data_IF_929706184718
#
_entry.id   IF_929706184718
#
_cell.length_a   1.000
_cell.length_b   1.000
_cell.length_c   1.000
_cell.angle_alpha   90.00
_cell.angle_beta   90.00
_cell.angle_gamma   90.00
#
_symmetry.space_group_name_H-M   'P 1'
#
loop_
_entity.id
_entity.type
_entity.pdbx_description
1 polymer ?
#
# COMPACT_ATOMS: atom_id res chain seq x y z
N UNK A 1 29.33 -2.58 -4.87
CA UNK A 1 28.89 -2.50 -3.77
C UNK A 1 28.10 -3.66 -3.09
N UNK A 2 28.51 -4.48 -2.48
CA UNK A 2 27.33 -5.51 -2.14
C UNK A 2 26.43 -4.90 -1.37
N UNK A 3 25.06 -4.44 -1.58
CA UNK A 3 24.00 -4.02 -0.68
C UNK A 3 23.99 -5.14 -0.27
N UNK A 4 24.30 -6.01 1.07
CA UNK A 4 23.58 -6.97 1.56
C UNK A 4 22.43 -6.68 2.04
N UNK A 5 21.01 -6.95 1.98
CA UNK A 5 20.11 -6.41 2.02
C UNK A 5 19.63 -7.23 3.46
N UNK A 6 19.27 -6.81 4.99
CA UNK A 6 19.02 -7.30 6.39
C UNK A 6 17.71 -8.32 6.06
N UNK A 7 18.16 -9.56 6.52
CA UNK A 7 16.96 -10.31 6.82
C UNK A 7 16.06 -9.98 7.63
N UNK A 8 16.40 -9.23 8.74
CA UNK A 8 15.82 -8.65 9.69
C UNK A 8 14.50 -7.44 8.94
N UNK A 9 13.55 -7.73 9.55
CA UNK A 9 12.30 -6.91 9.03
C UNK A 9 12.31 -5.52 9.37
N UNK A 10 12.67 -5.37 10.30
CA UNK A 10 13.05 -3.75 11.11
C UNK A 10 13.99 -3.41 10.52
N UNK A 11 15.34 -3.76 10.30
CA UNK A 11 16.38 -3.74 9.84
C UNK A 11 16.57 -3.10 8.34
N UNK A 12 15.57 -4.48 7.79
CA UNK A 12 15.40 -4.15 6.54
C UNK A 12 14.50 -2.69 6.06
N UNK A 13 13.69 -2.54 7.15
CA UNK A 13 13.13 -1.68 6.57
C UNK A 13 14.00 0.31 7.13
N UNK A 14 14.66 -0.08 8.02
CA UNK A 14 15.49 1.49 8.14
C UNK A 14 16.79 1.24 6.99
N UNK A 15 17.19 0.09 6.47
CA UNK A 15 17.95 0.17 5.30
C UNK A 15 16.96 0.60 4.40
N UNK A 16 15.96 0.27 4.27
CA UNK A 16 15.05 1.40 2.63
C UNK A 16 14.91 2.56 3.04
N UNK A 17 14.63 3.05 3.87
CA UNK A 17 14.07 4.41 4.50
C UNK A 17 15.88 4.99 3.86
N UNK A 18 16.84 4.32 4.29
CA UNK A 18 18.14 4.57 4.17
C UNK A 18 18.83 4.80 2.70
N UNK A 19 18.71 3.65 1.53
CA UNK A 19 18.10 4.13 0.47
C UNK A 19 17.23 5.02 -0.57
N UNK A 20 15.92 5.58 0.24
CA UNK A 20 15.40 6.27 -0.56
C UNK A 20 15.85 7.62 0.09
N UNK A 21 15.92 7.63 1.03
CA UNK A 21 17.06 9.06 1.65
C UNK A 21 18.25 9.31 0.94
N UNK A 22 18.42 8.45 0.42
CA UNK A 22 20.21 8.77 -0.63
C UNK A 22 19.89 8.55 -1.28
N UNK A 23 19.13 8.38 -2.45
CA UNK A 23 18.62 8.44 -3.92
C UNK A 23 18.00 10.11 -3.44
N UNK A 24 17.64 10.98 -2.78
CA UNK A 24 17.36 11.99 -2.57
C UNK A 24 15.11 12.04 -2.55
N UNK A 25 14.92 10.48 -2.26
CA UNK A 25 13.56 10.32 -2.02
C UNK A 25 13.20 10.22 -0.74
N UNK A 26 11.70 10.26 -0.57
CA UNK A 26 11.52 9.82 0.87
C UNK A 26 10.09 8.90 0.58
N UNK A 27 9.99 8.62 1.54
CA UNK A 27 8.47 8.01 1.86
C UNK A 27 7.26 8.66 1.43
N UNK A 28 7.14 9.54 1.69
CA UNK A 28 6.12 11.02 1.40
C UNK A 28 6.43 11.59 0.31
N UNK A 29 7.31 11.62 -0.19
CA UNK A 29 7.55 12.10 -1.98
C UNK A 29 7.29 10.38 -2.74
N UNK A 30 7.45 9.56 -2.51
CA UNK A 30 6.82 8.02 -3.07
C UNK A 30 5.21 8.12 -3.23
N UNK A 31 4.63 8.52 -1.96
CA UNK A 31 2.94 8.50 -1.72
C UNK A 31 2.88 9.34 -2.90
N UNK A 32 3.35 10.72 -2.36
CA UNK A 32 3.00 11.86 -3.53
C UNK A 32 2.84 11.41 -4.96
N UNK A 33 4.24 10.87 -5.59
CA UNK A 33 4.27 10.45 -6.95
C UNK A 33 3.14 9.34 -7.32
N UNK A 34 2.79 8.47 -5.92
CA UNK A 34 1.06 6.54 -6.04
C UNK A 34 0.35 7.64 -6.28
N UNK A 35 0.11 8.73 -5.77
CA UNK A 35 -1.52 9.29 -4.96
C UNK A 35 -2.00 8.07 -4.04
N UNK A 36 -1.05 7.77 -3.10
CA UNK A 36 -1.77 6.91 -2.13
C UNK A 36 -0.94 8.08 -0.95
N UNK A 37 -1.60 7.75 0.11
CA UNK A 37 -1.77 8.23 1.88
C UNK A 37 0.03 7.71 1.94
N UNK A 38 0.43 8.59 3.11
CA UNK A 38 1.92 7.91 3.81
C UNK A 38 1.61 7.05 4.29
N UNK A 39 0.56 7.33 5.08
CA UNK A 39 -0.07 5.83 5.92
C UNK A 39 0.43 4.16 5.03
N UNK A 40 -0.30 4.53 3.92
CA UNK A 40 -0.64 3.17 3.20
C UNK A 40 0.82 2.96 2.50
N UNK A 41 1.89 3.44 2.58
CA UNK A 41 3.28 3.17 2.12
C UNK A 41 3.72 2.77 3.37
N UNK A 42 3.92 3.42 4.56
CA UNK A 42 4.33 2.55 6.20
C UNK A 42 3.81 1.21 6.24
N UNK A 43 2.35 0.29 6.01
CA UNK A 43 1.60 -0.54 6.12
C UNK A 43 2.57 -1.66 5.42
N UNK A 44 3.32 -1.57 4.33
CA UNK A 44 4.17 -2.24 3.91
C UNK A 44 5.00 -2.78 4.54
N UNK A 45 5.56 -2.63 5.78
CA UNK A 45 6.10 -2.92 7.40
C UNK A 45 5.66 -4.22 7.19
N UNK A 46 4.34 -4.01 7.52
CA UNK A 46 3.62 -4.79 8.71
C UNK A 46 3.13 -5.88 8.09
N UNK A 47 2.52 -5.80 6.63
CA UNK A 47 1.44 -6.41 6.49
C UNK A 47 1.68 -6.60 4.80
N UNK A 48 2.18 -7.55 3.84
CA UNK A 48 2.78 -8.06 2.57
C UNK A 48 1.75 -7.16 1.43
N UNK A 49 2.34 -6.20 0.84
CA UNK A 49 1.51 -5.24 0.12
C UNK A 49 2.16 -5.23 -1.35
N UNK A 50 1.53 -5.96 -2.46
CA UNK A 50 2.53 -6.11 -3.46
C UNK A 50 2.87 -5.05 -4.10
N UNK A 51 1.76 -3.95 -4.35
CA UNK A 51 1.64 -3.06 -5.22
C UNK A 51 2.40 -1.77 -4.53
N UNK A 52 2.50 -1.93 -3.24
CA UNK A 52 3.41 -0.50 -2.96
C UNK A 52 4.82 -1.28 -2.50
N UNK A 53 5.20 -2.62 -2.65
CA UNK A 53 6.61 -3.13 -2.34
C UNK A 53 7.08 -2.71 -4.47
N UNK A 54 6.14 -3.26 -5.17
CA UNK A 54 6.49 -2.93 -5.84
C UNK A 54 7.42 -1.40 -6.84
N UNK A 55 6.53 -0.49 -6.28
CA UNK A 55 6.59 0.92 -6.44
C UNK A 55 8.20 1.03 -5.84
N UNK A 56 8.29 0.83 -4.62
CA UNK A 56 9.30 0.93 -3.43
C UNK A 56 10.75 0.26 -4.42
N UNK A 57 10.40 -0.95 -4.61
CA UNK A 57 11.29 -1.79 -5.37
C UNK A 57 12.13 -1.24 -6.64
N UNK A 58 10.81 -0.33 -7.69
CA UNK A 58 11.06 0.20 -8.51
C UNK A 58 12.26 1.58 -8.82
N UNK A 59 11.77 2.28 -7.73
CA UNK A 59 12.68 3.56 -7.34
C UNK A 59 14.00 3.30 -6.79
N UNK A 60 13.91 2.13 -5.99
CA UNK A 60 15.54 1.19 -5.14
C UNK A 60 16.29 1.42 -6.64
N UNK A 61 15.76 0.43 -8.17
CA UNK A 61 16.15 -0.42 -9.13
C UNK A 61 15.88 -1.76 -8.60
N UNK A 62 15.82 -1.98 -7.71
CA UNK A 62 15.39 -3.74 -7.14
C UNK A 62 14.03 -4.51 -7.83
N UNK A 63 14.54 -5.52 -8.10
CA UNK A 63 13.14 -6.55 -7.98
C UNK A 63 12.37 -6.76 -6.07
N UNK A 64 10.90 -6.42 -6.16
CA UNK A 64 10.61 -6.66 -5.14
C UNK A 64 10.97 -8.14 -4.54
N UNK A 65 11.32 -9.45 -5.43
CA UNK A 65 11.87 -10.42 -4.97
C UNK A 65 13.10 -10.35 -4.15
N UNK A 66 13.67 -9.61 -4.71
CA UNK A 66 15.60 -9.17 -3.81
C UNK A 66 15.13 -8.72 -2.64
N UNK A 67 14.21 -7.61 -2.42
CA UNK A 67 13.82 -7.39 -0.85
C UNK A 67 12.93 -8.03 -0.18
N UNK A 68 12.14 -9.11 -0.95
CA UNK A 68 11.54 -10.09 0.16
C UNK A 68 10.91 -11.06 -0.37
N UNK A 69 12.19 -12.06 -0.41
CA UNK A 69 12.06 -13.25 -1.09
C UNK A 69 11.00 -14.11 -0.24
N UNK A 70 10.91 -13.55 1.03
CA UNK A 70 9.78 -14.55 1.74
C UNK A 70 8.33 -13.96 1.37
N UNK A 71 7.80 -12.93 0.25
CA UNK A 71 6.69 -12.50 0.11
C UNK A 71 6.56 -12.37 -1.45
N UNK A 72 7.36 -12.98 -2.17
CA UNK A 72 7.19 -13.54 -3.68
C UNK A 72 8.19 -14.53 -4.17
N UNK A 73 7.40 -15.25 -4.71
CA UNK A 73 7.36 -16.38 -5.91
C UNK A 73 8.99 -15.85 -6.74
N UNK A 74 10.04 -16.72 -6.87
CA UNK A 74 10.68 -16.87 -8.44
C UNK A 74 9.94 -16.25 -9.68
N UNK A 75 8.69 -16.51 -9.76
CA UNK A 75 8.09 -16.22 -10.94
C UNK A 75 7.67 -14.46 -10.98
N UNK A 76 7.92 -13.91 -9.80
CA UNK A 76 7.19 -12.90 -9.91
C UNK A 76 6.34 -12.40 -9.10
N UNK A 77 5.26 -13.08 -9.22
CA UNK A 77 3.77 -13.23 -8.40
C UNK A 77 4.42 -13.42 -7.14
N UNK A 78 3.04 -12.14 -6.30
CA UNK A 78 3.35 -12.49 -5.05
C UNK A 78 2.38 -13.44 -4.23
N UNK A 79 3.08 -13.86 -3.14
CA UNK A 79 2.80 -15.00 -1.86
C UNK A 79 1.46 -13.98 -1.78
N UNK A 80 0.11 -13.69 -2.08
CA UNK A 80 -1.13 -13.49 -1.59
C UNK A 80 -2.03 -14.77 -1.17
N UNK A 81 -2.97 -14.50 -0.02
CA UNK A 81 -4.09 -15.73 0.60
C UNK A 81 -5.33 -15.16 -0.52
N UNK A 82 -5.20 -14.63 -1.34
CA UNK A 82 -6.73 -13.88 -2.04
C UNK A 82 -5.96 -13.77 -3.21
N UNK A 83 -5.77 -14.69 -4.53
CA UNK A 83 -5.13 -13.94 -5.49
C UNK A 83 -6.14 -13.55 -6.66
N UNK A 84 -7.40 -14.12 -6.91
CA UNK A 84 -8.34 -13.19 -7.67
C UNK A 84 -8.82 -12.02 -7.41
N UNK A 85 -8.53 -11.18 -5.74
CA UNK A 85 -8.68 -10.11 -5.88
C UNK A 85 -7.82 -9.13 -6.52
N UNK A 86 -8.22 -8.04 -7.01
CA UNK A 86 -7.34 -7.38 -8.41
C UNK A 86 -6.57 -6.45 -7.34
N UNK A 87 -5.49 -6.36 -7.53
CA UNK A 87 -4.57 -4.85 -6.53
C UNK A 87 -4.83 -4.16 -6.86
N UNK A 88 -5.54 -3.20 -7.83
CA UNK A 88 -6.28 -2.07 -8.23
C UNK A 88 -7.35 -2.26 -8.42
N UNK A 89 -8.03 -1.61 -7.39
CA UNK A 89 -9.72 -0.99 -7.94
C UNK A 89 -9.85 0.05 -9.24
N UNK A 90 -10.30 -0.19 -10.53
CA UNK A 90 -10.28 1.11 -11.49
C UNK A 90 -10.76 2.17 -11.03
N UNK A 91 -9.78 3.09 -10.40
CA UNK A 91 -10.27 4.25 -10.03
C UNK A 91 -11.09 4.68 -11.48
N UNK A 92 -12.17 4.85 -10.96
CA UNK A 92 -13.24 5.50 -11.99
C UNK A 92 -12.32 7.38 -11.78
N UNK A 93 -12.13 7.82 -12.82
CA UNK A 93 -11.95 9.15 -12.71
C UNK A 93 -12.06 10.13 -11.56
N UNK A 94 -11.36 10.11 -11.21
CA UNK A 94 -11.02 11.30 -10.27
C UNK A 94 -11.34 12.79 -11.11
N UNK A 95 -12.80 13.19 -11.35
CA UNK A 95 -13.10 14.10 -11.36
C UNK A 95 -13.27 14.72 -9.89
N UNK A 96 -12.57 15.77 -9.90
CA UNK A 96 -12.63 17.12 -8.72
C UNK A 96 -14.19 17.21 -8.34
N UNK A 97 -14.01 16.92 -6.43
CA UNK A 97 -14.76 17.37 -5.87
C UNK A 97 -13.75 17.89 -4.29
N UNK A 98 -13.55 19.08 -4.01
CA UNK A 98 -13.19 19.62 -2.79
C UNK A 98 -14.43 18.99 -1.86
N UNK A 99 -13.86 18.82 -0.49
CA UNK A 99 -14.63 18.55 0.43
C UNK A 99 -15.11 19.46 0.74
N UNK A 100 -16.67 19.73 0.35
CA UNK A 100 -17.87 20.45 1.21
C UNK A 100 -17.75 19.49 2.17
N UNK A 101 -17.66 19.37 3.66
CA UNK A 101 -18.00 19.06 4.87
C UNK A 101 -19.68 19.25 5.02
N UNK A 102 -20.67 18.77 5.01
CA UNK A 102 -21.77 19.34 5.11
C UNK A 102 -22.26 17.52 6.27
N UNK A 103 -22.23 18.01 7.78
CA UNK A 103 -22.80 17.05 8.59
C UNK A 103 -23.91 16.47 8.05
N UNK A 104 -24.36 15.15 7.78
CA UNK A 104 -25.75 14.69 7.55
C UNK A 104 -25.48 13.53 8.23
N UNK A 105 -26.03 13.18 9.80
CA UNK A 105 -26.25 12.36 10.76
C UNK A 105 -26.96 10.81 9.87
N UNK A 106 -26.34 9.87 9.82
CA UNK A 106 -26.62 8.65 9.12
C UNK A 106 -27.21 8.00 10.39
N UNK A 107 -28.35 8.32 11.11
CA UNK A 107 -29.06 8.00 12.37
C UNK A 107 -29.91 6.93 11.62
N UNK A 108 -29.17 5.68 11.21
CA UNK A 108 -30.23 4.69 10.71
C UNK A 108 -31.65 3.58 11.43
N UNK A 109 -32.71 4.92 11.23
CA UNK A 109 -33.89 4.42 11.63
C UNK A 109 -34.16 3.08 11.36
N UNK A 110 -34.41 1.90 12.58
CA UNK A 110 -35.12 0.58 12.12
C UNK A 110 -36.54 0.95 12.45
N UNK A 111 -37.33 0.51 11.29
CA UNK A 111 -38.54 0.69 11.42
C UNK A 111 -39.52 -0.66 11.19
N UNK A 112 -39.41 -1.66 11.97
CA UNK A 112 -40.35 -2.85 11.80
C UNK A 112 -42.08 -2.14 11.65
N UNK A 113 -42.27 -3.15 10.63
CA UNK A 113 -44.09 -3.04 10.82
C UNK A 113 -44.19 -3.71 10.88
N UNK A 114 -45.19 -3.78 12.42
CA UNK A 114 -46.26 -4.95 12.93
C UNK A 114 -47.34 -5.00 11.61
N UNK A 115 -47.70 -6.68 12.00
CA UNK A 115 -49.23 -6.56 10.85
C UNK A 115 -50.31 -6.89 12.08
N UNK A 116 -51.10 -6.49 11.83
CA UNK A 116 -52.35 -6.80 12.54
C UNK A 116 -53.12 -7.97 12.57
N UNK A 117 -53.62 -8.30 13.12
CA UNK A 117 -55.10 -9.38 13.21
C UNK A 117 -55.85 -8.87 14.49
#
# INVERSE_FOLDING_TARGET
MNHEIPINPSQRWEWLKYQLRSQGCSLRKLSDELGVTGNAVQLVKYTPYPRMERAIAKKLGFTPQAIWPERWNHDGTPCRERPNRAEKLPTAKAQNRLCDKDSGSNAIAHRQMAQGA
#
